data_IF_002009849218
#
_entry.id   IF_002009849218
#
_cell.length_a   1.000
_cell.length_b   1.000
_cell.length_c   1.000
_cell.angle_alpha   90.00
_cell.angle_beta   90.00
_cell.angle_gamma   90.00
#
_symmetry.space_group_name_H-M   'P 1'
#
loop_
_entity.id
_entity.type
_entity.pdbx_description
1 polymer ?
#
# COMPACT_ATOMS: atom_id res chain seq x y z
N UNK A 1 46.17 52.06 -34.27
CA UNK A 1 45.15 52.75 -33.00
C UNK A 1 44.25 51.73 -33.03
N UNK A 2 43.41 51.92 -34.19
CA UNK A 2 42.06 50.70 -34.48
C UNK A 2 42.27 49.48 -34.36
N UNK A 3 43.13 48.93 -34.51
CA UNK A 3 43.51 47.51 -34.49
C UNK A 3 43.89 46.87 -32.43
N UNK A 4 44.47 48.24 -32.23
CA UNK A 4 44.85 48.26 -30.67
C UNK A 4 43.23 47.63 -29.74
N UNK A 5 42.29 49.25 -30.12
CA UNK A 5 41.14 49.30 -29.55
C UNK A 5 40.22 48.07 -29.74
N UNK A 6 40.69 47.39 -31.07
CA UNK A 6 39.72 45.91 -30.96
C UNK A 6 40.06 44.74 -30.05
N UNK A 7 41.66 45.08 -30.20
CA UNK A 7 42.35 43.63 -28.86
C UNK A 7 41.96 43.98 -27.62
N UNK A 8 41.96 45.44 -27.10
CA UNK A 8 40.96 45.73 -25.64
C UNK A 8 39.68 45.24 -25.29
N UNK A 9 38.39 45.78 -26.38
CA UNK A 9 37.38 45.16 -26.84
C UNK A 9 37.69 43.61 -26.19
N UNK A 10 37.72 42.84 -27.50
CA UNK A 10 37.79 41.40 -27.30
C UNK A 10 38.43 41.35 -25.85
N UNK A 11 39.44 41.40 -25.54
CA UNK A 11 39.85 41.08 -23.90
C UNK A 11 38.63 41.23 -22.72
N UNK A 12 37.74 42.65 -22.77
CA UNK A 12 36.84 42.99 -22.24
C UNK A 12 35.66 42.09 -21.97
N UNK A 13 35.21 41.69 -23.37
CA UNK A 13 34.31 40.39 -23.54
C UNK A 13 34.46 38.97 -22.95
N UNK A 14 35.79 38.91 -23.13
CA UNK A 14 35.73 37.52 -22.33
C UNK A 14 36.23 37.11 -20.80
N UNK A 15 36.26 38.62 -20.37
CA UNK A 15 35.98 38.85 -18.30
C UNK A 15 34.25 38.58 -18.20
N UNK A 16 33.54 38.65 -19.22
CA UNK A 16 32.14 39.07 -19.17
C UNK A 16 31.75 37.47 -18.68
N UNK A 17 32.09 36.35 -19.53
CA UNK A 17 31.67 35.03 -19.47
C UNK A 17 32.12 33.98 -18.07
N UNK A 18 32.63 34.77 -17.15
CA UNK A 18 33.24 34.11 -16.27
C UNK A 18 32.12 34.16 -14.28
N UNK A 19 31.22 34.95 -14.91
CA UNK A 19 30.34 35.41 -13.48
C UNK A 19 28.76 33.96 -13.55
N UNK A 20 29.11 32.95 -12.95
CA UNK A 20 27.83 32.25 -12.95
C UNK A 20 27.65 31.80 -11.77
N UNK A 21 26.19 32.05 -10.74
CA UNK A 21 26.10 32.20 -9.41
C UNK A 21 26.08 30.62 -9.19
N UNK A 22 27.05 30.67 -8.23
CA UNK A 22 26.98 29.37 -7.53
C UNK A 22 25.63 28.80 -6.70
N UNK A 23 25.23 27.13 -7.32
CA UNK A 23 24.36 27.33 -6.75
C UNK A 23 24.17 26.85 -5.43
N UNK A 24 23.15 27.15 -4.66
CA UNK A 24 23.49 27.32 -3.26
C UNK A 24 23.44 26.13 -2.72
N UNK A 25 24.12 25.13 -2.02
CA UNK A 25 24.16 23.98 -1.64
C UNK A 25 22.89 23.71 -0.89
N UNK A 26 21.57 23.27 -1.68
CA UNK A 26 20.52 22.63 -0.59
C UNK A 26 21.25 21.93 0.41
N UNK A 27 20.64 22.51 1.34
CA UNK A 27 20.97 21.26 2.77
C UNK A 27 19.83 20.68 2.66
N UNK A 28 20.36 19.42 2.84
CA UNK A 28 19.23 18.00 2.42
C UNK A 28 19.00 18.21 3.36
N UNK A 29 17.51 17.99 3.89
CA UNK A 29 16.72 18.54 4.83
C UNK A 29 16.51 17.29 5.24
N UNK A 30 17.42 16.84 6.30
CA UNK A 30 17.17 15.19 7.04
C UNK A 30 16.11 15.27 8.11
N UNK A 31 15.31 14.86 7.33
CA UNK A 31 14.05 14.62 8.19
C UNK A 31 14.09 13.41 8.73
N UNK A 32 13.71 13.41 10.51
CA UNK A 32 14.23 12.29 10.93
C UNK A 32 13.76 11.24 11.02
N UNK A 33 13.84 10.30 10.96
CA UNK A 33 12.58 8.75 10.85
C UNK A 33 11.97 8.49 11.70
N UNK A 34 11.67 9.25 12.43
CA UNK A 34 11.02 9.34 14.27
C UNK A 34 9.37 10.48 13.20
N UNK A 35 10.19 11.29 12.79
CA UNK A 35 9.14 12.72 12.30
C UNK A 35 8.44 12.07 10.98
N UNK A 36 9.07 10.57 9.76
CA UNK A 36 8.37 10.46 8.91
C UNK A 36 7.39 9.19 9.72
N UNK A 37 7.81 8.66 10.92
CA UNK A 37 7.36 7.07 11.02
C UNK A 37 5.43 8.13 11.91
N UNK A 38 5.76 8.88 12.88
CA UNK A 38 4.75 9.77 13.37
C UNK A 38 3.73 10.40 12.28
N UNK A 39 4.25 10.78 11.72
CA UNK A 39 3.51 11.50 10.18
C UNK A 39 2.38 10.39 9.78
N UNK A 40 3.10 9.45 9.50
CA UNK A 40 2.51 8.08 8.66
C UNK A 40 1.66 7.26 9.75
N UNK A 41 2.04 7.29 11.12
CA UNK A 41 1.30 6.95 11.92
C UNK A 41 -0.44 7.50 12.09
N UNK A 42 -0.07 9.04 12.37
CA UNK A 42 -1.36 10.16 12.22
C UNK A 42 -1.71 9.93 11.06
N UNK A 43 -1.26 10.02 9.44
CA UNK A 43 -2.00 9.69 8.56
C UNK A 43 -2.71 8.58 8.54
N UNK A 44 -2.10 7.66 8.84
CA UNK A 44 -2.77 5.86 8.90
C UNK A 44 -4.29 5.86 9.92
N UNK A 45 -4.12 6.87 11.01
CA UNK A 45 -5.17 6.77 11.94
C UNK A 45 -6.20 8.07 11.44
N UNK A 46 -6.35 8.49 10.44
CA UNK A 46 -7.14 9.18 9.35
C UNK A 46 -7.74 8.74 8.55
N UNK A 47 -7.27 7.63 8.17
CA UNK A 47 -8.11 6.74 7.15
C UNK A 47 -9.01 5.52 7.59
N UNK A 48 -10.72 6.33 7.36
CA UNK A 48 -11.84 5.54 8.15
C UNK A 48 -12.10 4.21 7.33
N UNK A 49 -12.18 4.70 5.79
CA UNK A 49 -12.10 3.43 4.81
C UNK A 49 -10.92 3.08 4.13
N UNK A 50 -10.99 1.57 3.39
CA UNK A 50 -9.74 1.26 2.47
C UNK A 50 -10.77 0.40 1.55
N UNK A 51 -10.12 0.43 0.36
CA UNK A 51 -10.33 -0.51 -1.13
C UNK A 51 -9.24 -0.99 -1.98
N UNK A 52 -8.64 -2.46 -1.55
CA UNK A 52 -7.74 -2.71 -2.19
C UNK A 52 -8.09 -3.70 -3.26
N UNK A 53 -7.59 -4.04 -3.96
CA UNK A 53 -7.64 -5.40 -5.11
C UNK A 53 -6.38 -5.71 -5.34
N UNK A 54 -6.39 -7.21 -5.33
CA UNK A 54 -5.28 -7.70 -5.85
C UNK A 54 -5.46 -9.06 -6.32
N UNK A 55 -4.09 -10.25 -6.48
CA UNK A 55 -3.87 -11.22 -6.59
C UNK A 55 -3.67 -11.97 -6.12
N UNK A 56 -3.77 -13.36 -5.41
CA UNK A 56 -3.34 -14.18 -4.80
C UNK A 56 -2.79 -15.67 -5.68
N UNK A 57 -1.53 -16.02 -5.09
CA UNK A 57 -1.12 -17.26 -5.98
C UNK A 57 -1.10 -18.28 -4.99
N UNK A 58 -2.12 -18.92 -5.03
CA UNK A 58 -1.95 -20.52 -4.04
C UNK A 58 -1.36 -21.50 -4.63
N UNK A 59 -0.01 -22.10 -4.48
CA UNK A 59 0.99 -22.91 -5.07
C UNK A 59 1.44 -23.99 -3.78
N UNK A 60 0.61 -25.25 -3.83
CA UNK A 60 0.79 -25.86 -3.03
C UNK A 60 0.97 -27.56 -3.77
N UNK A 61 1.46 -28.51 -2.99
CA UNK A 61 1.21 -29.89 -3.82
C UNK A 61 0.53 -30.07 -4.58
N UNK A 62 -1.06 -30.10 -4.35
CA UNK A 62 -2.07 -30.37 -4.37
C UNK A 62 -2.79 -29.21 -5.34
N UNK A 63 -2.45 -27.90 -5.56
CA UNK A 63 -3.37 -27.08 -5.77
C UNK A 63 -2.67 -25.96 -6.32
N UNK A 64 -2.21 -25.34 -7.57
CA UNK A 64 -1.98 -24.54 -8.45
C UNK A 64 -2.85 -23.54 -8.98
N UNK A 65 -3.33 -22.93 -8.42
CA UNK A 65 -4.03 -21.57 -8.91
C UNK A 65 -4.00 -20.08 -8.82
N UNK A 66 -4.45 -19.38 -9.67
CA UNK A 66 -4.61 -17.93 -8.91
C UNK A 66 -6.07 -17.50 -9.43
N UNK A 67 -6.38 -16.71 -7.84
CA UNK A 67 -7.46 -15.60 -7.78
C UNK A 67 -7.21 -14.47 -7.61
N UNK A 68 -8.63 -13.69 -7.89
CA UNK A 68 -8.31 -12.05 -7.66
C UNK A 68 -9.60 -11.73 -6.67
N UNK A 69 -8.78 -10.87 -5.83
CA UNK A 69 -9.60 -10.37 -4.55
C UNK A 69 -9.62 -8.99 -4.68
N UNK A 70 -10.97 -8.73 -3.93
CA UNK A 70 -11.05 -7.18 -3.30
C UNK A 70 -10.99 -7.43 -1.82
N UNK A 71 -10.80 -6.61 -1.63
CA UNK A 71 -10.84 -6.08 -0.16
C UNK A 71 -11.35 -4.35 0.55
N UNK A 72 -12.54 -4.65 1.16
CA UNK A 72 -13.32 -3.32 1.62
C UNK A 72 -13.34 -3.29 2.91
N UNK A 73 -12.32 -2.10 3.53
CA UNK A 73 -12.49 -2.06 4.92
C UNK A 73 -13.07 -0.73 5.32
N UNK A 74 -14.01 -0.56 6.74
CA UNK A 74 -14.29 0.34 7.31
C UNK A 74 -13.91 -0.25 8.79
N UNK A 75 -12.81 0.68 9.01
CA UNK A 75 -12.22 0.77 10.99
C UNK A 75 -13.09 1.72 11.65
N UNK A 76 -13.39 0.89 12.71
CA UNK A 76 -12.55 -0.24 13.23
C UNK A 76 -13.22 -1.63 13.15
N UNK A 77 -14.53 -1.61 12.67
CA UNK A 77 -15.43 -2.31 12.90
C UNK A 77 -15.14 -3.65 11.91
N UNK A 78 -15.59 -3.05 10.47
CA UNK A 78 -15.70 -4.78 9.19
C UNK A 78 -14.61 -4.40 8.35
N UNK A 79 -14.67 -6.23 7.80
CA UNK A 79 -13.27 -6.14 6.89
C UNK A 79 -14.53 -7.06 6.11
N UNK A 80 -14.85 -6.91 4.61
CA UNK A 80 -15.38 -7.39 3.65
C UNK A 80 -14.07 -7.63 2.83
N UNK A 81 -14.29 -9.69 2.49
CA UNK A 81 -13.19 -9.91 1.38
C UNK A 81 -14.20 -10.66 0.28
N UNK A 82 -14.39 -10.62 -1.31
CA UNK A 82 -14.33 -10.65 -2.09
C UNK A 82 -13.58 -11.62 -3.24
N UNK A 83 -13.81 -12.94 -3.29
CA UNK A 83 -12.57 -13.57 -3.80
C UNK A 83 -13.66 -13.96 -5.45
N UNK A 84 -12.59 -13.71 -6.64
CA UNK A 84 -12.79 -14.14 -7.84
C UNK A 84 -11.80 -14.58 -8.81
N UNK A 85 -12.70 -16.08 -9.35
CA UNK A 85 -11.63 -16.72 -10.00
C UNK A 85 -11.55 -16.22 -11.55
N UNK A 86 -11.07 -16.78 -12.73
CA UNK A 86 -10.45 -16.46 -13.73
C UNK A 86 -12.12 -15.84 -14.50
N UNK A 87 -12.25 -14.81 -15.31
CA UNK A 87 -13.51 -13.96 -16.30
C UNK A 87 -13.88 -13.17 -14.68
N UNK A 88 -13.71 -13.15 -13.77
CA UNK A 88 -14.64 -12.07 -12.52
C UNK A 88 -15.89 -13.63 -11.72
N UNK A 89 -15.06 -14.57 -11.98
CA UNK A 89 -16.62 -15.56 -11.71
C UNK A 89 -16.42 -15.32 -9.84
N UNK A 90 -17.92 -15.02 -9.42
CA UNK A 90 -17.62 -15.10 -7.66
C UNK A 90 -17.14 -16.62 -7.24
N UNK A 91 -16.24 -16.71 -6.65
CA UNK A 91 -15.64 -17.72 -5.67
C UNK A 91 -16.67 -17.19 -4.27
N UNK A 92 -16.27 -16.52 -3.98
CA UNK A 92 -16.43 -16.27 -2.14
C UNK A 92 -16.26 -15.49 -1.91
N UNK A 93 -17.55 -15.14 -0.54
CA UNK A 93 -17.17 -13.52 0.12
C UNK A 93 -17.15 -13.47 1.55
N UNK A 94 -16.37 -13.14 2.39
CA UNK A 94 -15.98 -12.98 3.63
C UNK A 94 -16.38 -11.58 4.29
N UNK A 95 -17.53 -11.15 5.26
CA UNK A 95 -17.62 -10.35 5.91
C UNK A 95 -17.31 -10.42 7.46
N UNK A 96 -16.33 -10.26 7.94
CA UNK A 96 -15.62 -10.04 9.52
C UNK A 96 -15.89 -9.12 9.67
N UNK A 97 -17.01 -8.67 11.27
CA UNK A 97 -16.36 -7.84 12.25
C UNK A 97 -16.09 -7.84 13.48
N UNK A 98 -15.86 -7.01 14.59
CA UNK A 98 -15.00 -7.57 15.55
C UNK A 98 -16.28 -8.21 16.17
N UNK A 99 -17.31 -8.82 16.09
CA UNK A 99 -18.17 -10.22 17.18
C UNK A 99 -18.55 -10.86 16.06
N UNK A 100 -19.12 -10.70 14.73
CA UNK A 100 -19.85 -12.25 13.85
C UNK A 100 -19.16 -11.45 13.09
N UNK A 101 -18.93 -12.97 12.00
CA UNK A 101 -18.71 -13.27 10.71
C UNK A 101 -20.33 -13.70 9.73
N UNK A 102 -19.66 -13.57 8.46
CA UNK A 102 -20.58 -14.05 7.58
C UNK A 102 -19.49 -14.45 6.26
N UNK A 103 -19.87 -15.45 5.74
CA UNK A 103 -18.64 -16.26 4.87
C UNK A 103 -20.29 -16.93 3.70
N UNK A 104 -19.90 -16.83 2.35
CA UNK A 104 -20.68 -17.29 1.29
C UNK A 104 -19.49 -17.33 0.38
N UNK A 105 -19.50 -19.31 0.35
CA UNK A 105 -19.22 -20.08 -0.62
C UNK A 105 -20.29 -20.54 -1.56
N UNK A 106 -19.82 -19.52 -2.80
CA UNK A 106 -20.47 -19.82 -4.09
C UNK A 106 -20.45 -20.68 -4.59
N UNK A 107 -19.55 -21.53 -4.81
CA UNK A 107 -19.44 -23.04 -5.45
C UNK A 107 -20.22 -23.72 -4.89
N UNK A 108 -20.34 -23.91 -3.62
CA UNK A 108 -21.06 -24.38 -3.15
C UNK A 108 -22.40 -24.36 -2.75
N UNK A 109 -22.40 -22.95 -3.33
CA UNK A 109 -23.82 -22.57 -2.50
C UNK A 109 -24.22 -22.59 -0.80
N UNK A 110 -23.26 -22.30 -0.39
CA UNK A 110 -23.51 -22.34 1.56
C UNK A 110 -22.85 -21.19 2.22
N UNK A 111 -23.86 -20.69 2.66
CA UNK A 111 -23.97 -19.80 3.65
C UNK A 111 -23.24 -20.02 5.64
N UNK A 112 -22.31 -19.72 5.66
CA UNK A 112 -21.96 -19.72 6.98
C UNK A 112 -22.06 -18.24 7.81
N UNK A 113 -22.61 -18.20 8.94
CA UNK A 113 -22.53 -17.35 10.17
C UNK A 113 -22.20 -17.59 11.51
N UNK A 114 -21.66 -16.42 12.30
CA UNK A 114 -21.86 -17.01 13.96
C UNK A 114 -20.98 -15.86 14.28
N UNK A 115 -20.05 -16.14 15.64
CA UNK A 115 -19.46 -15.56 16.42
C UNK A 115 -17.71 -15.34 15.75
N UNK A 116 -17.31 -14.36 16.01
CA UNK A 116 -15.65 -14.05 15.69
C UNK A 116 -15.06 -15.20 16.96
N UNK A 117 -14.58 -16.22 16.43
CA UNK A 117 -13.87 -16.85 17.70
C UNK A 117 -11.73 -17.01 16.96
N UNK A 118 -11.14 -17.52 18.32
CA UNK A 118 -9.86 -18.06 17.47
C UNK A 118 -10.01 -19.24 16.55
N UNK A 119 -9.09 -19.12 15.44
CA UNK A 119 -8.98 -19.88 14.20
C UNK A 119 -9.80 -19.76 13.58
N UNK A 120 -11.35 -19.14 13.45
CA UNK A 120 -12.78 -19.03 12.20
C UNK A 120 -11.92 -18.57 10.66
N UNK A 121 -10.90 -18.00 10.83
CA UNK A 121 -10.43 -17.40 9.67
C UNK A 121 -9.43 -19.08 8.78
N UNK A 122 -8.80 -19.75 9.47
CA UNK A 122 -8.38 -20.83 9.20
C UNK A 122 -9.36 -21.92 9.13
N UNK A 123 -10.62 -21.93 9.82
CA UNK A 123 -11.98 -23.00 9.42
C UNK A 123 -12.41 -22.25 7.96
N UNK A 124 -12.13 -20.79 8.01
CA UNK A 124 -13.20 -20.83 6.70
C UNK A 124 -12.26 -20.59 5.05
N UNK A 125 -11.13 -19.45 5.16
CA UNK A 125 -9.97 -19.48 4.61
C UNK A 125 -9.50 -20.14 3.74
N UNK A 126 -8.68 -21.83 4.95
CA UNK A 126 -8.27 -22.12 5.36
C UNK A 126 -6.49 -21.78 5.48
N UNK A 127 -6.38 -20.62 5.62
CA UNK A 127 -4.99 -19.71 5.65
C UNK A 127 -5.00 -19.68 7.17
N UNK A 128 -3.71 -19.99 7.95
CA UNK A 128 -3.48 -19.95 9.23
C UNK A 128 -2.85 -18.79 9.50
N UNK A 129 -3.76 -17.27 9.32
CA UNK A 129 -3.09 -16.16 9.86
C UNK A 129 -4.58 -15.68 10.52
N UNK A 130 -4.12 -14.97 12.41
CA UNK A 130 -4.94 -14.77 13.22
C UNK A 130 -5.45 -12.72 11.81
N UNK A 131 -6.91 -13.01 12.55
CA UNK A 131 -7.39 -11.49 12.49
C UNK A 131 -6.56 -10.21 11.88
N UNK A 132 -6.06 -9.45 13.22
CA UNK A 132 -5.02 -8.77 13.20
C UNK A 132 -3.99 -8.80 12.53
N UNK A 133 -3.22 -9.82 11.87
CA UNK A 133 -1.96 -9.89 11.29
C UNK A 133 -2.95 -9.59 9.81
N UNK A 134 -3.93 -10.14 9.25
CA UNK A 134 -4.72 -10.24 7.97
C UNK A 134 -4.81 -8.96 7.70
N UNK A 135 -5.68 -8.16 8.77
CA UNK A 135 -6.22 -6.62 8.46
C UNK A 135 -4.49 -6.01 8.60
N UNK A 136 -3.63 -6.40 8.82
CA UNK A 136 -2.37 -5.63 9.22
C UNK A 136 -1.72 -5.91 8.05
N UNK A 137 -1.35 -7.09 7.42
CA UNK A 137 -1.44 -7.47 6.05
C UNK A 137 -2.19 -6.55 4.84
N UNK A 138 -3.40 -6.43 5.06
CA UNK A 138 -4.27 -5.97 3.75
C UNK A 138 -4.12 -4.25 3.50
N UNK A 139 -4.09 -3.94 4.85
CA UNK A 139 -3.87 -2.33 5.47
C UNK A 139 -2.51 -1.89 5.39
N UNK A 140 -1.61 -2.52 5.01
CA UNK A 140 -0.17 -2.40 5.07
C UNK A 140 0.55 -2.02 6.00
N UNK A 141 -0.64 -1.88 7.29
CA UNK A 141 0.41 -1.60 8.31
C UNK A 141 1.34 -2.52 8.95
N UNK A 142 2.80 -2.07 8.72
CA UNK A 142 3.58 -2.42 9.87
C UNK A 142 4.03 -1.53 10.32
N UNK A 143 4.01 -2.55 11.28
CA UNK A 143 4.61 -2.08 13.28
C UNK A 143 6.21 -2.03 12.85
N UNK A 144 6.24 -0.41 12.61
CA UNK A 144 7.39 0.22 12.17
C UNK A 144 8.39 0.92 13.96
N UNK A 145 7.67 0.35 14.62
CA UNK A 145 8.17 0.60 16.34
C UNK A 145 8.48 -0.29 16.98
#
# INVERSE_FOLDING_TARGET
MKKILLISISAILLFLVGCTATKPLEEEQTISAERIVKRLEANRRKIKSFVGKGTIFVITKELNTRSSFQVEIKRPDSLKVSFFGPFGIDLAYSLISQKDFQFYDVINNKYYKGKVRPGIIKDLMKINVPYDELMDAVTGSVNLT
#
